data_IF_991946875401
#
_entry.id   IF_991946875401
#
_cell.length_a   1.000
_cell.length_b   1.000
_cell.length_c   1.000
_cell.angle_alpha   90.00
_cell.angle_beta   90.00
_cell.angle_gamma   90.00
#
_symmetry.space_group_name_H-M   'P 1'
#
loop_
_entity.id
_entity.type
_entity.pdbx_description
1 polymer ?
#
# COMPACT_ATOMS: atom_id res chain seq x y z
N UNK A 1 30.15 22.65 5.01
CA UNK A 1 28.74 23.14 5.11
C UNK A 1 27.56 21.58 5.56
N UNK A 2 28.20 20.97 5.83
CA UNK A 2 26.96 19.54 5.83
C UNK A 2 27.62 19.15 7.38
N UNK A 3 27.06 19.87 8.15
CA UNK A 3 27.17 19.31 9.60
C UNK A 3 25.23 20.36 10.05
N UNK A 4 25.09 19.07 10.80
CA UNK A 4 23.75 19.18 11.65
C UNK A 4 22.60 18.58 10.78
N UNK A 5 22.23 17.06 10.12
CA UNK A 5 21.53 16.23 10.35
C UNK A 5 21.37 15.10 11.10
N UNK A 6 21.86 15.50 12.19
CA UNK A 6 22.41 14.61 13.31
C UNK A 6 20.52 14.34 14.25
N UNK A 7 20.03 13.51 14.62
CA UNK A 7 18.80 13.67 15.20
C UNK A 7 17.67 14.52 15.56
N UNK A 8 16.84 14.92 14.38
CA UNK A 8 15.45 15.10 15.13
C UNK A 8 15.16 13.67 15.39
N UNK A 9 14.83 13.17 16.50
CA UNK A 9 14.12 11.39 16.97
C UNK A 9 13.06 11.87 15.85
N UNK A 10 12.38 10.54 15.20
CA UNK A 10 11.47 10.92 13.62
C UNK A 10 9.96 11.44 14.74
N UNK A 11 9.34 12.08 14.28
CA UNK A 11 8.14 13.09 14.65
C UNK A 11 6.98 12.42 13.97
N UNK A 12 6.41 12.19 14.74
CA UNK A 12 5.37 11.47 14.29
C UNK A 12 3.62 12.51 14.83
N UNK A 13 3.22 12.74 13.10
CA UNK A 13 2.39 13.95 13.63
C UNK A 13 0.90 13.17 13.09
N UNK A 14 -0.34 14.11 14.04
CA UNK A 14 -1.29 13.11 13.04
C UNK A 14 -2.28 14.60 12.68
N UNK A 15 -2.44 14.30 11.30
CA UNK A 15 -3.37 14.89 10.11
C UNK A 15 -4.53 14.04 10.19
N UNK A 16 -6.19 14.93 10.28
CA UNK A 16 -7.12 14.93 9.99
C UNK A 16 -7.73 14.46 8.66
N UNK A 17 -8.12 13.39 7.93
CA UNK A 17 -8.44 13.17 7.28
C UNK A 17 -9.13 14.18 6.13
N UNK A 18 -8.81 15.55 5.89
CA UNK A 18 -9.79 16.40 5.21
C UNK A 18 -9.08 16.77 4.13
N UNK A 19 -10.07 17.51 3.32
CA UNK A 19 -9.32 17.94 2.16
C UNK A 19 -7.85 18.70 1.43
N UNK A 20 -7.79 19.34 3.10
CA UNK A 20 -6.54 19.89 3.48
C UNK A 20 -5.55 19.54 2.75
N UNK A 21 -5.47 18.03 3.37
CA UNK A 21 -3.95 17.49 3.32
C UNK A 21 -3.69 17.21 1.64
N UNK A 22 -4.58 17.09 0.67
CA UNK A 22 -4.48 17.26 -0.61
C UNK A 22 -3.57 17.81 -0.92
N UNK A 23 -3.31 19.71 -0.18
CA UNK A 23 -2.59 20.49 -0.11
C UNK A 23 -1.44 20.44 0.05
N UNK A 24 -0.95 19.66 1.39
CA UNK A 24 0.11 19.38 1.77
C UNK A 24 -0.04 18.82 3.12
N UNK A 25 0.81 18.79 4.05
CA UNK A 25 0.81 18.57 5.69
C UNK A 25 1.80 19.53 6.71
N UNK A 26 1.04 19.90 7.89
CA UNK A 26 1.86 20.86 8.65
C UNK A 26 2.54 20.09 9.16
N UNK A 27 4.00 20.92 8.95
CA UNK A 27 5.27 20.21 9.98
C UNK A 27 5.04 20.56 11.73
N UNK A 28 4.36 21.82 11.97
CA UNK A 28 3.95 21.97 13.46
C UNK A 28 2.17 22.50 13.56
N UNK A 29 1.44 22.17 14.77
CA UNK A 29 0.30 21.91 14.82
C UNK A 29 0.02 23.22 14.95
N UNK A 30 -1.24 23.78 14.35
CA UNK A 30 -1.90 24.48 14.28
C UNK A 30 -1.10 25.63 13.37
N UNK A 31 -0.16 25.33 12.92
CA UNK A 31 0.43 26.13 11.71
C UNK A 31 -0.35 26.46 10.27
N UNK A 32 -0.96 27.15 9.35
CA UNK A 32 -1.55 27.54 8.35
C UNK A 32 -0.23 26.46 7.08
N UNK A 33 1.03 27.07 6.99
CA UNK A 33 1.86 26.47 6.10
C UNK A 33 1.66 24.74 5.67
N UNK A 34 1.35 24.49 4.47
CA UNK A 34 1.43 23.14 4.53
C UNK A 34 2.95 22.58 3.06
N UNK A 35 3.35 21.66 3.65
CA UNK A 35 4.81 21.18 3.10
C UNK A 35 4.05 19.80 2.13
N UNK A 36 5.16 19.79 1.04
CA UNK A 36 4.95 18.35 0.55
C UNK A 36 5.65 17.54 0.76
N UNK A 37 5.30 16.27 0.77
CA UNK A 37 5.90 15.19 1.18
C UNK A 37 6.75 14.26 0.47
N UNK A 38 7.74 13.84 0.50
CA UNK A 38 8.37 12.89 -0.02
C UNK A 38 8.02 11.65 -0.47
N UNK A 39 7.21 11.01 0.40
CA UNK A 39 6.28 9.13 -0.17
C UNK A 39 5.05 9.24 0.65
N UNK A 40 4.00 8.89 -0.08
CA UNK A 40 2.80 8.71 0.52
C UNK A 40 2.52 7.50 0.42
N UNK A 41 1.69 6.42 1.35
CA UNK A 41 1.56 5.34 1.48
C UNK A 41 0.15 5.12 2.09
N UNK A 42 -0.10 4.47 1.20
CA UNK A 42 -1.95 3.98 0.89
C UNK A 42 -2.49 2.86 1.32
N UNK A 43 -2.50 2.66 2.28
CA UNK A 43 -3.13 0.83 2.59
C UNK A 43 -4.78 0.77 1.61
N UNK A 44 -4.68 -0.29 0.84
CA UNK A 44 -5.97 -0.39 0.27
C UNK A 44 -6.60 -1.88 0.52
N UNK A 45 -7.31 -2.11 0.72
CA UNK A 45 -7.97 -3.63 0.84
C UNK A 45 -8.44 -4.59 -0.40
N UNK A 46 -8.71 -5.40 -0.84
CA UNK A 46 -9.05 -6.64 -1.69
C UNK A 46 -10.26 -5.65 -2.08
N UNK A 47 -11.02 -6.10 -1.38
CA UNK A 47 -12.61 -6.13 -1.42
C UNK A 47 -13.35 -4.39 -1.24
N UNK A 48 -12.46 -3.08 -1.14
CA UNK A 48 -12.45 -1.94 -0.98
C UNK A 48 -12.94 -1.26 -2.40
N UNK A 49 -14.35 -1.09 -2.63
CA UNK A 49 -14.76 -0.35 -3.64
C UNK A 49 -15.68 0.22 -3.31
N UNK A 50 -15.90 1.78 -4.15
CA UNK A 50 -14.46 2.57 -4.42
C UNK A 50 -13.59 2.52 -3.22
N UNK A 51 -12.37 3.29 -3.57
CA UNK A 51 -11.48 3.47 -2.62
C UNK A 51 -12.31 4.72 -1.86
N UNK A 52 -11.66 4.42 -0.02
CA UNK A 52 -11.71 4.93 0.65
C UNK A 52 -10.64 5.79 1.62
N UNK A 53 -11.24 6.92 2.34
CA UNK A 53 -10.28 7.41 2.91
C UNK A 53 -9.44 8.66 2.04
N UNK A 54 -7.78 8.60 2.75
CA UNK A 54 -6.90 9.23 1.99
C UNK A 54 -7.19 8.66 0.58
N UNK A 55 -7.08 7.54 0.01
CA UNK A 55 -6.64 6.60 -0.96
C UNK A 55 -7.74 7.12 -2.16
N UNK A 56 -8.88 7.73 -1.73
CA UNK A 56 -10.38 7.99 -1.89
C UNK A 56 -9.73 9.68 -2.64
N UNK A 57 -9.39 10.21 -1.58
CA UNK A 57 -8.98 12.04 -1.86
C UNK A 57 -8.28 11.63 -2.88
N UNK A 58 -7.11 10.83 -3.16
CA UNK A 58 -5.87 11.03 -4.11
C UNK A 58 -6.22 10.64 -5.22
N UNK A 59 -7.37 9.88 -5.33
CA UNK A 59 -7.97 9.25 -6.69
C UNK A 59 -8.83 9.97 -7.20
N UNK A 60 -9.58 10.46 -6.39
CA UNK A 60 -10.45 12.02 -6.76
C UNK A 60 -9.38 13.07 -7.50
N UNK A 61 -8.15 13.17 -6.87
CA UNK A 61 -7.90 14.59 -7.18
C UNK A 61 -6.68 14.16 -8.19
N UNK A 62 -6.56 13.17 -8.95
CA UNK A 62 -5.78 12.21 -9.87
C UNK A 62 -6.66 12.01 -10.96
N UNK A 63 -7.54 12.34 -10.30
CA UNK A 63 -9.05 12.19 -11.91
C UNK A 63 -9.07 10.40 -12.11
N UNK A 64 -9.29 9.91 -11.30
CA UNK A 64 -9.42 8.84 -11.18
C UNK A 64 -8.22 7.42 -11.72
N UNK A 65 -6.74 7.94 -10.90
CA UNK A 65 -5.79 7.25 -11.90
C UNK A 65 -5.61 5.72 -10.94
N UNK A 66 -5.81 5.60 -9.49
CA UNK A 66 -5.36 4.26 -8.57
C UNK A 66 -6.89 3.59 -8.73
N UNK A 67 -8.10 4.14 -9.36
CA UNK A 67 -9.16 3.39 -9.87
C UNK A 67 -8.99 2.61 -11.08
N UNK A 68 -8.31 3.55 -12.36
CA UNK A 68 -7.82 2.83 -13.55
C UNK A 68 -6.74 1.63 -12.90
N UNK A 69 -6.02 1.78 -11.97
CA UNK A 69 -4.90 0.82 -12.22
C UNK A 69 -5.65 -0.48 -11.67
N UNK A 70 -6.32 -0.22 -10.15
CA UNK A 70 -7.44 -1.33 -9.77
C UNK A 70 -8.13 -2.31 -10.52
N UNK A 71 -9.01 -1.14 -11.79
CA UNK A 71 -9.67 -1.75 -12.88
C UNK A 71 -8.82 -2.54 -13.74
N UNK A 72 -7.62 -2.46 -14.48
CA UNK A 72 -6.31 -2.49 -15.24
C UNK A 72 -5.69 -3.86 -14.44
N UNK A 73 -6.05 -4.18 -13.22
CA UNK A 73 -5.52 -5.47 -12.52
C UNK A 73 -4.03 -4.95 -12.03
N UNK A 74 -3.23 -4.15 -11.97
CA UNK A 74 -2.40 -4.12 -12.07
C UNK A 74 -2.42 -3.77 -10.20
N UNK A 75 -2.98 -3.57 -9.68
CA UNK A 75 -3.00 -3.77 -7.70
C UNK A 75 -4.59 -4.42 -7.79
N UNK A 76 -4.29 -5.54 -7.09
CA UNK A 76 -5.53 -5.77 -6.29
C UNK A 76 -5.86 -5.46 -4.54
N UNK A 77 -5.18 -4.70 -3.91
CA UNK A 77 -4.99 -4.90 -2.81
C UNK A 77 -4.73 -6.22 -2.13
N UNK A 78 -4.12 -7.42 -2.57
CA UNK A 78 -4.27 -8.78 -1.91
C UNK A 78 -2.95 -8.44 -0.76
N UNK A 79 -3.04 -9.48 0.00
CA UNK A 79 -1.99 -9.52 1.44
C UNK A 79 -0.57 -9.15 0.66
N UNK A 80 0.00 -7.89 1.40
CA UNK A 80 1.19 -7.87 1.01
C UNK A 80 1.74 -7.44 -0.44
N UNK A 81 1.02 -7.23 -1.30
CA UNK A 81 1.05 -6.89 -2.79
C UNK A 81 1.47 -5.25 -2.51
N UNK A 82 2.63 -4.58 -3.37
CA UNK A 82 3.01 -3.37 -3.06
C UNK A 82 3.16 -2.80 -4.39
N UNK A 83 2.62 -1.45 -4.74
CA UNK A 83 2.48 -0.88 -6.16
C UNK A 83 3.23 0.52 -5.71
N UNK A 84 4.45 0.58 -6.14
CA UNK A 84 5.03 2.16 -6.14
C UNK A 84 4.35 2.88 -7.61
N UNK A 85 3.79 3.93 -7.63
CA UNK A 85 3.84 4.96 -8.33
C UNK A 85 4.55 6.47 -8.13
N UNK A 86 4.66 7.07 -9.60
CA UNK A 86 5.18 8.44 -9.14
C UNK A 86 4.03 8.96 -8.63
N UNK A 87 4.28 10.34 -7.67
CA UNK A 87 3.01 11.12 -7.63
C UNK A 87 3.17 12.21 -8.50
N UNK A 88 2.29 12.80 -8.64
CA UNK A 88 1.84 13.94 -9.53
C UNK A 88 2.04 15.13 -8.64
N UNK A 89 1.98 16.76 -9.85
CA UNK A 89 2.25 18.03 -8.86
C UNK A 89 0.94 18.46 -8.22
N UNK A 90 -0.16 17.62 -8.35
CA UNK A 90 -1.71 17.47 -7.74
C UNK A 90 -1.72 16.92 -6.23
N UNK A 91 -1.25 15.88 -6.39
CA UNK A 91 -0.81 15.24 -4.82
C UNK A 91 -0.09 15.75 -3.89
N UNK A 92 0.08 15.68 -2.81
CA UNK A 92 1.00 16.49 -1.78
C UNK A 92 2.31 15.52 -1.52
N UNK A 93 2.62 14.57 -2.24
CA UNK A 93 3.56 14.03 -2.47
C UNK A 93 4.54 13.62 -3.55
N UNK A 94 5.39 13.57 -3.84
CA UNK A 94 6.51 13.10 -4.95
C UNK A 94 6.18 11.66 -5.17
N UNK A 95 6.45 10.92 -4.14
CA UNK A 95 5.72 9.27 -4.45
C UNK A 95 4.81 8.41 -3.78
N UNK A 96 4.32 7.56 -4.84
CA UNK A 96 3.02 7.12 -3.93
C UNK A 96 3.05 5.22 -3.97
N UNK A 97 3.03 4.95 -2.64
CA UNK A 97 2.79 3.38 -2.53
C UNK A 97 1.66 2.89 -2.48
N UNK A 98 1.29 1.67 -2.92
CA UNK A 98 -0.09 1.30 -2.34
C UNK A 98 0.15 0.03 -1.56
N UNK A 99 -0.24 -0.13 -0.29
CA UNK A 99 -0.21 -1.42 0.48
C UNK A 99 -1.67 -1.83 0.65
N UNK A 100 -1.53 -3.37 -0.05
CA UNK A 100 -2.50 -4.23 -0.08
C UNK A 100 -2.81 -5.18 0.94
N UNK A 101 -3.93 -4.82 1.83
CA UNK A 101 -3.94 -5.55 3.14
C UNK A 101 -4.58 -6.53 2.91
N UNK A 102 -5.12 -7.29 1.87
CA UNK A 102 -6.16 -8.93 1.87
C UNK A 102 -7.50 -8.33 2.43
N UNK A 103 -8.28 -9.23 2.25
CA UNK A 103 -10.00 -9.09 2.88
C UNK A 103 -10.07 -8.66 3.59
N UNK A 104 -11.01 -7.52 3.96
CA UNK A 104 -11.53 -6.49 5.37
C UNK A 104 -11.52 -7.64 6.46
N UNK A 105 -12.59 -8.52 6.35
CA UNK A 105 -13.18 -9.67 6.97
C UNK A 105 -11.65 -10.29 7.10
N UNK A 106 -11.05 -10.48 7.12
CA UNK A 106 -9.46 -11.28 7.65
C UNK A 106 -8.50 -10.10 8.38
N UNK A 107 -8.93 -8.86 8.53
CA UNK A 107 -7.67 -7.71 9.16
C UNK A 107 -7.73 -7.93 10.58
N UNK A 108 -7.49 -8.81 10.93
CA UNK A 108 -7.11 -9.21 12.33
C UNK A 108 -6.02 -8.46 13.15
N UNK A 109 -5.61 -8.57 14.21
CA UNK A 109 -4.22 -8.32 14.85
C UNK A 109 -2.97 -8.73 14.23
N UNK A 110 -2.97 -9.54 13.68
CA UNK A 110 -1.42 -10.33 12.93
C UNK A 110 -1.22 -9.35 11.37
N UNK A 111 -2.50 -9.44 11.02
CA UNK A 111 -2.24 -8.63 9.89
C UNK A 111 -1.85 -7.24 10.01
N UNK A 112 -2.56 -6.58 10.72
CA UNK A 112 -2.71 -4.90 11.68
C UNK A 112 -1.02 -4.96 11.56
N UNK A 113 -0.02 -5.53 12.59
CA UNK A 113 1.22 -5.54 12.81
C UNK A 113 1.97 -5.73 11.46
N UNK A 114 1.52 -6.98 10.60
CA UNK A 114 2.00 -6.98 8.99
C UNK A 114 1.96 -5.79 8.44
N UNK A 115 0.80 -4.95 8.42
CA UNK A 115 0.79 -3.91 7.61
C UNK A 115 1.48 -2.68 8.15
N UNK A 116 1.53 -2.44 9.46
CA UNK A 116 2.55 -1.62 10.08
C UNK A 116 3.86 -1.64 9.52
N UNK A 117 4.26 -3.10 9.70
CA UNK A 117 5.87 -3.09 9.55
C UNK A 117 6.01 -2.99 7.76
N UNK A 118 5.14 -3.56 7.04
CA UNK A 118 5.10 -3.59 5.76
C UNK A 118 5.37 -1.99 5.69
N UNK A 119 4.47 -1.27 6.23
CA UNK A 119 4.84 0.26 5.47
C UNK A 119 5.57 1.25 6.04
N UNK A 120 6.17 0.25 7.41
CA UNK A 120 7.80 1.10 7.69
C UNK A 120 8.61 0.79 6.97
N UNK A 121 8.46 -0.81 6.48
CA UNK A 121 10.13 -1.15 5.82
C UNK A 121 10.34 -0.68 4.50
N UNK A 122 9.00 -0.42 4.20
CA UNK A 122 8.68 0.31 2.59
C UNK A 122 9.54 1.28 2.90
N UNK A 123 8.69 2.43 3.59
CA UNK A 123 9.32 3.99 3.87
C UNK A 123 11.10 4.02 3.94
N UNK A 124 11.28 2.87 4.69
CA UNK A 124 12.65 2.44 4.92
C UNK A 124 13.51 2.32 3.89
N UNK A 125 13.16 0.95 3.44
CA UNK A 125 14.17 0.39 2.13
C UNK A 125 13.92 1.27 0.83
N UNK A 126 13.12 2.63 0.79
CA UNK A 126 12.85 3.46 -0.55
C UNK A 126 14.01 4.68 -0.05
N UNK A 127 14.20 4.89 1.13
CA UNK A 127 14.83 5.80 2.01
C UNK A 127 13.97 6.76 2.14
N UNK A 128 12.53 7.02 2.34
CA UNK A 128 12.23 8.00 2.47
C UNK A 128 12.74 9.56 3.28
N UNK A 129 12.58 11.08 2.58
CA UNK A 129 13.25 12.01 3.85
C UNK A 129 11.77 12.21 4.66
N UNK A 130 10.70 12.16 4.44
CA UNK A 130 9.49 12.27 4.87
C UNK A 130 8.29 11.47 4.46
N UNK A 131 7.60 10.55 5.39
CA UNK A 131 6.67 9.83 4.92
C UNK A 131 4.72 10.39 5.16
N UNK A 132 3.79 10.25 4.46
CA UNK A 132 3.00 10.59 4.58
C UNK A 132 1.95 9.19 4.58
N UNK A 133 1.21 8.82 5.80
CA UNK A 133 0.29 7.39 5.88
C UNK A 133 -0.71 7.42 6.32
N UNK A 134 -1.82 7.25 4.84
CA UNK A 134 -3.28 7.21 5.94
C UNK A 134 -3.34 5.77 6.31
N UNK A 135 -4.26 5.96 7.47
CA UNK A 135 -4.87 5.13 8.14
C UNK A 135 -5.75 4.64 8.13
N UNK A 136 -6.21 3.62 7.56
CA UNK A 136 -7.66 2.95 7.01
C UNK A 136 -9.01 3.23 8.47
N UNK A 137 -9.43 3.95 8.27
CA UNK A 137 -10.33 4.44 9.69
C UNK A 137 -11.90 3.75 8.86
N UNK A 138 -12.24 3.96 7.11
CA UNK A 138 -12.96 3.68 7.24
C UNK A 138 -13.79 2.28 7.03
N UNK A 139 -14.66 1.63 7.68
CA UNK A 139 -15.44 0.30 7.48
C UNK A 139 -14.70 -0.86 8.53
N UNK A 140 -13.74 0.04 9.44
CA UNK A 140 -12.80 -0.88 10.27
C UNK A 140 -13.34 -0.43 11.91
N UNK A 141 -13.50 -1.42 12.49
CA UNK A 141 -13.48 -0.84 13.87
C UNK A 141 -13.01 0.09 14.51
N UNK A 142 -13.01 0.94 15.26
CA UNK A 142 -12.33 2.03 15.90
C UNK A 142 -11.23 1.43 16.66
N UNK A 143 -11.27 0.47 17.57
CA UNK A 143 -10.39 -0.53 18.43
C UNK A 143 -8.95 -0.68 17.37
N UNK A 144 -9.79 -1.30 16.29
CA UNK A 144 -8.24 -1.54 15.49
C UNK A 144 -7.68 -0.83 14.87
N UNK A 145 -8.66 0.10 14.59
CA UNK A 145 -7.88 1.53 13.79
C UNK A 145 -6.72 2.05 15.01
N UNK A 146 -6.90 1.77 16.23
CA UNK A 146 -6.02 2.54 17.00
C UNK A 146 -4.71 1.81 17.64
N UNK A 147 -5.20 0.33 17.48
CA UNK A 147 -4.07 -0.55 17.53
C UNK A 147 -3.12 -0.83 16.36
N UNK A 148 -3.85 -0.56 15.71
CA UNK A 148 -2.44 -0.30 14.02
C UNK A 148 -1.28 1.26 14.15
N UNK A 149 -2.24 2.01 14.44
CA UNK A 149 -1.81 3.14 14.89
C UNK A 149 -0.63 2.89 16.05
N UNK A 150 -0.96 2.21 17.10
CA UNK A 150 0.03 1.81 18.15
C UNK A 150 1.37 0.50 17.59
N UNK A 151 0.80 -0.38 16.81
CA UNK A 151 1.64 -0.91 15.79
C UNK A 151 2.33 -0.32 15.19
N UNK A 152 1.86 0.78 14.38
CA UNK A 152 2.89 1.79 13.41
C UNK A 152 3.97 2.29 14.22
N UNK A 153 3.46 3.20 15.77
CA UNK A 153 4.53 3.54 16.31
C UNK A 153 5.50 3.26 16.98
N UNK A 154 5.04 1.66 17.01
CA UNK A 154 6.35 0.72 17.58
C UNK A 154 7.23 0.22 16.67
N UNK A 155 6.78 0.25 15.42
CA UNK A 155 7.28 -0.18 14.00
C UNK A 155 7.99 1.05 13.43
N UNK A 156 8.07 2.14 13.70
CA UNK A 156 8.93 3.43 13.49
C UNK A 156 10.18 3.53 14.48
N UNK A 157 9.47 3.48 15.98
CA UNK A 157 10.59 3.59 16.86
C UNK A 157 11.69 2.08 16.96
N UNK A 158 11.38 0.97 16.29
CA UNK A 158 11.88 -0.21 15.97
C UNK A 158 13.03 0.33 14.84
N UNK A 159 12.60 0.66 13.96
CA UNK A 159 13.25 0.98 12.65
C UNK A 159 14.54 1.97 13.30
N UNK A 160 14.10 3.05 13.69
CA UNK A 160 15.14 4.06 14.60
C UNK A 160 16.35 3.36 15.66
N UNK A 161 15.85 2.76 16.55
CA UNK A 161 16.53 1.85 17.04
C UNK A 161 17.82 1.06 16.23
N UNK A 162 18.98 1.65 16.32
CA UNK A 162 20.35 0.46 15.85
C UNK A 162 20.11 -0.63 16.43
N UNK A 163 20.09 -1.74 15.01
CA UNK A 163 20.61 -3.11 15.86
C UNK A 163 21.36 -2.83 17.01
N UNK A 164 20.73 -3.28 18.27
CA UNK A 164 22.32 -3.54 19.26
C UNK A 164 23.20 -4.55 18.67
N UNK A 165 24.58 -3.61 18.77
CA UNK A 165 25.48 -4.89 18.00
C UNK A 165 25.75 -5.51 19.70
N UNK A 166 25.17 -6.94 19.90
CA UNK A 166 25.49 -7.63 20.72
C UNK A 166 26.66 -8.53 20.13
N UNK A 167 27.25 -9.44 21.46
CA UNK A 167 28.64 -9.75 20.63
C UNK A 167 28.75 -10.13 20.18
N UNK A 168 30.00 -10.00 18.93
CA UNK A 168 30.08 -10.78 17.83
C UNK A 168 30.80 -11.51 18.21
N UNK A 169 29.90 -12.85 18.19
CA UNK A 169 30.56 -14.27 18.31
C UNK A 169 31.89 -14.53 17.05
N UNK A 170 32.99 -14.51 17.29
CA UNK A 170 34.05 -14.44 16.70
C UNK A 170 33.89 -15.33 15.34
N UNK A 171 33.34 -15.19 14.49
CA UNK A 171 33.39 -16.01 12.77
C UNK A 171 34.54 -15.90 12.06
N UNK A 172 35.54 -16.83 12.69
CA UNK A 172 36.84 -17.40 12.42
C UNK A 172 36.27 -17.39 10.80
N UNK A 173 37.57 -16.90 9.56
CA UNK A 173 37.41 -16.52 8.43
C UNK A 173 37.70 -18.14 7.86
N UNK A 174 36.40 -18.57 7.35
CA UNK A 174 36.85 -19.51 5.81
C UNK A 174 37.78 -20.32 5.54
N UNK A 175 37.14 -21.55 5.39
CA UNK A 175 38.03 -22.40 4.69
C UNK A 175 37.39 -23.31 3.62
N UNK A 176 37.98 -22.47 2.35
CA UNK A 176 37.42 -22.53 0.97
C UNK A 176 37.40 -23.84 0.53
N UNK A 177 36.15 -24.47 -0.14
CA UNK A 177 36.20 -25.60 -1.13
C UNK A 177 37.12 -24.78 -2.19
N UNK A 178 38.15 -25.52 -2.76
CA UNK A 178 38.81 -25.12 -4.47
C UNK A 178 37.52 -26.06 -5.71
N UNK A 179 37.11 -24.74 -6.66
CA UNK A 179 36.85 -25.29 -7.63
C UNK A 179 37.47 -25.80 -8.29
N UNK A 180 37.47 -27.22 -8.62
CA UNK A 180 37.93 -27.89 -9.86
C UNK A 180 37.49 -28.08 -11.23
N UNK A 181 37.47 -27.31 -12.34
CA UNK A 181 36.97 -27.14 -13.50
C UNK A 181 37.52 -28.18 -14.69
N UNK A 182 36.29 -28.48 -15.25
CA UNK A 182 36.45 -29.12 -16.76
C UNK A 182 37.77 -30.58 -16.93
N UNK A 183 36.95 -31.06 -18.04
CA UNK A 183 36.23 -30.91 -19.14
C UNK A 183 35.46 -32.47 -19.80
N UNK A 184 34.40 -32.44 -20.68
CA UNK A 184 33.83 -32.97 -21.15
C UNK A 184 34.73 -34.18 -22.49
N UNK A 185 34.32 -34.37 -23.44
CA UNK A 185 32.92 -34.82 -23.31
C UNK A 185 32.51 -36.48 -24.15
N UNK A 186 31.51 -36.92 -24.38
CA UNK A 186 31.01 -37.83 -25.63
C UNK A 186 29.47 -38.12 -25.52
N UNK A 187 28.71 -37.90 -26.26
CA UNK A 187 27.63 -38.36 -27.04
C UNK A 187 27.26 -40.19 -26.70
N UNK A 188 26.03 -39.94 -26.53
CA UNK A 188 25.37 -41.25 -27.49
C UNK A 188 23.56 -40.82 -26.77
N UNK A 189 22.88 -40.92 -28.20
CA UNK A 189 21.71 -41.38 -28.44
C UNK A 189 20.64 -42.52 -27.94
N UNK A 190 19.54 -42.18 -27.46
CA UNK A 190 18.44 -43.30 -28.03
C UNK A 190 17.20 -42.29 -27.10
N UNK A 191 15.79 -41.96 -27.84
CA UNK A 191 15.06 -42.19 -28.67
C UNK A 191 14.13 -43.65 -28.36
N UNK A 192 12.87 -43.71 -28.07
CA UNK A 192 11.27 -44.29 -28.47
C UNK A 192 11.01 -44.82 -27.15
N UNK A 193 9.71 -44.54 -26.35
CA UNK A 193 8.73 -45.39 -27.11
C UNK A 193 7.34 -45.30 -26.49
N UNK A 194 5.99 -45.01 -26.61
CA UNK A 194 4.63 -45.56 -26.63
C UNK A 194 4.62 -46.33 -25.16
N UNK A 195 2.89 -46.36 -24.64
CA UNK A 195 1.71 -45.79 -25.65
C UNK A 195 0.31 -46.07 -24.63
N UNK A 196 -0.57 -46.74 -24.96
CA UNK A 196 -1.81 -46.81 -24.86
C UNK A 196 -2.37 -46.81 -23.60
N UNK A 197 -3.55 -46.07 -22.83
CA UNK A 197 -4.95 -46.63 -23.53
C UNK A 197 -5.56 -47.50 -22.52
N UNK A 198 -6.98 -47.65 -22.53
CA UNK A 198 -7.68 -48.22 -21.01
C UNK A 198 -8.95 -47.87 -20.57
N UNK A 199 -9.56 -47.70 -21.58
CA UNK A 199 -11.41 -47.47 -20.86
C UNK A 199 -11.99 -48.96 -20.78
N UNK A 200 -12.69 -48.57 -19.36
CA UNK A 200 -14.24 -49.19 -19.54
C UNK A 200 -14.34 -49.47 -17.96
N UNK A 201 -15.91 -49.79 -17.21
CA UNK A 201 -17.05 -49.37 -18.05
C UNK A 201 -18.63 -49.59 -17.06
N UNK A 202 -19.64 -49.18 -16.94
CA UNK A 202 -20.77 -50.04 -16.03
C UNK A 202 -21.46 -48.99 -15.20
N UNK A 203 -22.47 -48.29 -15.58
CA UNK A 203 -23.52 -48.33 -15.94
C UNK A 203 -24.09 -48.73 -15.01
N UNK A 204 -25.79 -48.06 -14.13
CA UNK A 204 -27.04 -48.11 -14.89
C UNK A 204 -27.77 -47.15 -13.31
N UNK A 205 -28.89 -46.39 -13.71
CA UNK A 205 -30.12 -46.32 -13.48
C UNK A 205 -30.33 -44.93 -13.63
N UNK A 206 -31.26 -44.07 -14.83
CA UNK A 206 -32.50 -43.57 -14.47
C UNK A 206 -33.74 -43.84 -13.90
N UNK A 207 -34.93 -43.41 -13.94
CA UNK A 207 -35.10 -41.59 -14.03
C UNK A 207 -36.15 -41.11 -13.16
N UNK A 208 -36.03 -39.78 -12.69
CA UNK A 208 -37.31 -39.10 -12.24
C UNK A 208 -37.03 -37.72 -12.33
N UNK A 209 -37.83 -37.18 -13.83
CA UNK A 209 -38.14 -35.33 -13.92
C UNK A 209 -39.36 -35.58 -13.10
N UNK A 210 -40.10 -33.83 -12.74
CA UNK A 210 -39.79 -32.58 -13.56
C UNK A 210 -39.48 -31.56 -12.78
N UNK A 211 -39.05 -30.65 -13.61
CA UNK A 211 -38.80 -28.82 -14.11
C UNK A 211 -39.80 -28.17 -13.02
N UNK A 212 -39.29 -27.84 -12.54
CA UNK A 212 -39.07 -26.86 -11.78
C UNK A 212 -38.36 -25.50 -12.61
N UNK A 213 -38.49 -24.15 -13.75
CA UNK A 213 -38.02 -23.37 -13.51
C UNK A 213 -37.74 -22.38 -12.18
N UNK A 214 -36.53 -22.04 -11.96
CA UNK A 214 -36.25 -20.78 -10.28
C UNK A 214 -36.35 -19.67 -11.10
N UNK A 215 -38.47 -19.46 -9.98
CA UNK A 215 -38.52 -18.22 -10.64
C UNK A 215 -37.23 -17.12 -10.31
N UNK A 216 -37.24 -16.19 -10.53
CA UNK A 216 -35.94 -15.16 -10.78
C UNK A 216 -36.76 -14.09 -10.02
N UNK A 217 -36.32 -13.67 -9.21
CA UNK A 217 -36.83 -12.35 -8.03
C UNK A 217 -36.91 -11.23 -8.60
N UNK A 218 -38.19 -10.94 -8.79
CA UNK A 218 -38.64 -9.39 -9.72
C UNK A 218 -37.90 -8.45 -8.67
N UNK A 219 -37.41 -7.42 -9.80
CA UNK A 219 -36.67 -6.12 -9.61
C UNK A 219 -38.05 -5.27 -9.15
N UNK A 220 -37.59 -3.89 -8.59
CA UNK A 220 -38.72 -3.34 -8.52
C UNK A 220 -38.50 -1.89 -9.37
N UNK A 221 -39.86 -1.81 -10.04
CA UNK A 221 -40.34 -0.96 -11.30
C UNK A 221 -39.93 -0.08 -11.01
N UNK A 222 -38.73 0.23 -11.76
CA UNK A 222 -38.03 1.74 -11.73
C UNK A 222 -39.36 2.54 -12.15
N UNK A 223 -39.34 4.05 -11.77
CA UNK A 223 -40.50 4.84 -12.31
C UNK A 223 -39.88 5.42 -13.85
N UNK A 224 -40.88 5.51 -14.39
CA UNK A 224 -40.60 6.00 -15.42
C UNK A 224 -39.79 7.13 -15.81
N UNK A 225 -38.60 7.64 -16.09
CA UNK A 225 -37.76 8.14 -16.41
C UNK A 225 -38.56 9.42 -17.11
N UNK A 226 -38.49 10.63 -16.37
CA UNK A 226 -38.53 11.82 -16.71
C UNK A 226 -37.71 11.85 -18.09
N UNK A 227 -38.25 13.21 -19.10
CA UNK A 227 -37.36 13.45 -19.77
C UNK A 227 -36.03 13.37 -20.02
N UNK A 228 -35.48 13.65 -20.99
CA UNK A 228 -33.74 13.43 -20.54
C UNK A 228 -33.71 14.76 -21.00
N UNK A 229 -32.75 15.86 -20.22
CA UNK A 229 -32.56 16.99 -20.25
C UNK A 229 -31.65 17.60 -21.52
N UNK A 230 -32.14 18.15 -22.41
CA UNK A 230 -31.41 19.09 -23.55
C UNK A 230 -30.22 19.13 -23.51
N UNK A 231 -29.05 18.43 -23.75
CA UNK A 231 -27.88 18.55 -24.31
C UNK A 231 -27.53 19.83 -24.86
N UNK A 232 -26.96 20.73 -23.93
CA UNK A 232 -26.53 22.29 -24.96
C UNK A 232 -25.60 21.74 -26.23
N UNK A 233 -25.62 22.49 -26.99
CA UNK A 233 -25.47 22.47 -28.17
C UNK A 233 -24.54 23.27 -28.56
N UNK A 234 -22.84 22.87 -28.06
CA UNK A 234 -21.56 23.49 -28.61
C UNK A 234 -21.31 23.52 -29.92
N UNK A 235 -20.71 24.66 -30.34
CA UNK A 235 -20.09 23.97 -31.99
C UNK A 235 -19.29 23.71 -32.08
N UNK A 236 -19.23 22.91 -33.18
CA UNK A 236 -18.44 21.66 -34.00
C UNK A 236 -16.83 22.23 -33.74
N UNK A 237 -15.71 21.40 -33.48
CA UNK A 237 -14.26 21.85 -34.16
C UNK A 237 -13.57 21.41 -35.14
N UNK A 238 -13.18 22.94 -35.94
CA UNK A 238 -12.60 22.86 -37.14
C UNK A 238 -11.09 21.99 -37.25
N UNK A 239 -11.33 21.18 -38.53
CA UNK A 239 -10.37 20.82 -39.18
C UNK A 239 -8.72 19.74 -38.50
N UNK A 240 -8.72 18.47 -39.21
CA UNK A 240 -7.84 18.30 -39.08
C UNK A 240 -6.45 18.98 -39.72
N UNK A 241 -5.57 18.34 -38.99
CA UNK A 241 -3.97 17.77 -39.17
C UNK A 241 -3.49 16.48 -38.77
N UNK A 242 -3.25 15.93 -40.06
CA UNK A 242 -2.39 14.66 -39.74
C UNK A 242 -0.88 14.77 -39.19
N UNK A 243 -1.13 13.92 -38.23
CA UNK A 243 0.87 13.86 -37.97
C UNK A 243 0.81 12.08 -38.81
N UNK A 244 2.51 11.94 -38.82
CA UNK A 244 2.57 10.77 -39.66
C UNK A 244 2.49 9.24 -38.34
N UNK A 245 2.22 8.64 -38.56
CA UNK A 245 2.27 7.46 -37.95
C UNK A 245 3.78 7.04 -38.30
N UNK A 246 4.10 6.80 -36.67
CA UNK A 246 5.89 5.89 -36.64
C UNK A 246 5.76 4.76 -36.20
N UNK A 247 5.98 3.76 -36.67
CA UNK A 247 5.72 2.23 -35.89
C UNK A 247 6.05 1.77 -34.92
N UNK A 248 5.08 0.83 -34.44
CA UNK A 248 5.31 0.58 -32.75
C UNK A 248 6.96 -0.63 -32.93
N UNK A 249 8.10 -0.20 -31.75
CA UNK A 249 9.31 -0.67 -31.56
C UNK A 249 8.27 -2.38 -30.19
N UNK A 250 8.89 -3.32 -30.20
CA UNK A 250 8.11 -4.31 -29.39
C UNK A 250 8.97 -3.97 -28.14
N UNK A 251 8.37 -4.20 -27.20
CA UNK A 251 9.16 -3.95 -25.95
C UNK A 251 10.02 -5.50 -25.54
N UNK A 252 11.20 -4.79 -25.34
CA UNK A 252 11.47 -6.52 -24.89
C UNK A 252 10.92 -7.01 -23.73
N UNK A 253 10.50 -8.27 -23.51
CA UNK A 253 9.75 -8.93 -22.86
C UNK A 253 10.69 -8.98 -21.25
N UNK A 254 10.21 -8.84 -20.06
CA UNK A 254 10.69 -8.86 -18.55
C UNK A 254 11.12 -10.60 -18.64
N UNK A 255 12.50 -10.40 -18.83
CA UNK A 255 13.10 -11.75 -17.94
C UNK A 255 12.94 -11.82 -16.49
N UNK A 256 11.71 -12.55 -16.16
CA UNK A 256 11.84 -12.71 -14.84
C UNK A 256 12.95 -13.12 -13.80
N UNK A 257 13.20 -11.60 -13.09
CA UNK A 257 14.20 -11.50 -11.59
C UNK A 257 14.11 -12.44 -10.31
N UNK A 258 14.26 -13.36 -9.99
CA UNK A 258 13.94 -14.17 -9.12
C UNK A 258 14.18 -13.41 -7.56
N UNK A 259 12.66 -13.34 -6.76
CA UNK A 259 13.37 -12.23 -5.79
C UNK A 259 14.26 -12.79 -4.46
N UNK A 260 15.32 -12.72 -4.97
CA UNK A 260 16.17 -12.95 -3.30
C UNK A 260 17.32 -11.64 -4.20
N UNK A 261 17.26 -10.88 -2.97
CA UNK A 261 18.05 -9.70 -2.60
C UNK A 261 17.62 -8.31 -2.15
N UNK A 262 16.43 -8.67 -1.17
CA UNK A 262 15.83 -7.56 -0.36
C UNK A 262 16.64 -7.44 0.90
N UNK A 263 16.90 -7.99 1.17
CA UNK A 263 17.23 -8.57 2.96
C UNK A 263 18.82 -8.08 2.93
N UNK A 264 19.63 -7.47 2.49
CA UNK A 264 21.04 -6.67 2.79
C UNK A 264 21.22 -5.25 2.92
N UNK A 265 20.19 -4.45 2.67
CA UNK A 265 20.57 -2.86 2.47
C UNK A 265 20.17 -1.69 3.51
N UNK A 266 19.65 -2.36 4.55
CA UNK A 266 18.22 -1.40 5.41
C UNK A 266 19.02 -0.67 6.44
N UNK A 267 20.50 -1.07 7.17
CA UNK A 267 20.82 -0.28 7.92
C UNK A 267 21.53 0.96 7.77
N UNK A 268 20.20 1.38 9.42
CA UNK A 268 20.56 2.51 9.58
C UNK A 268 20.09 4.22 8.36
N UNK A 269 19.21 3.83 8.11
CA UNK A 269 18.57 5.17 6.94
C UNK A 269 16.69 4.90 7.62
N UNK A 270 16.44 6.07 8.49
CA UNK A 270 14.87 5.91 9.20
C UNK A 270 14.81 7.40 8.54
N UNK A 271 13.27 7.72 8.18
CA UNK A 271 12.85 8.73 7.72
C UNK A 271 12.57 9.76 9.01
N UNK A 272 13.01 10.94 8.92
CA UNK A 272 13.62 12.01 10.00
C UNK A 272 11.54 12.83 10.70
N UNK A 273 10.73 12.38 9.63
CA UNK A 273 9.33 12.94 9.68
C UNK A 273 8.19 11.90 9.35
N UNK A 274 6.97 11.54 10.16
CA UNK A 274 5.88 10.92 10.13
C UNK A 274 4.45 11.57 10.00
N UNK A 275 3.54 11.26 8.83
CA UNK A 275 2.27 12.19 9.09
C UNK A 275 1.57 10.34 8.71
N UNK A 276 0.91 11.16 10.00
CA UNK A 276 -0.61 9.87 9.89
C UNK A 276 -1.78 10.32 9.56
N UNK A 277 -2.14 10.43 8.39
CA UNK A 277 -3.72 10.64 8.09
C UNK A 277 -4.27 9.54 8.44
N UNK A 278 -5.71 10.53 8.99
CA UNK A 278 -6.54 9.34 10.42
C UNK A 278 -8.07 9.90 10.03
N UNK A 279 -9.16 9.70 10.58
CA UNK A 279 -10.37 9.82 10.35
C UNK A 279 -10.56 11.10 12.02
N UNK A 280 -11.71 12.09 11.90
CA UNK A 280 -11.43 13.49 12.77
C UNK A 280 -11.76 12.40 14.29
N UNK A 281 -12.81 11.22 14.08
CA UNK A 281 -12.95 10.85 15.43
C UNK A 281 -12.11 10.33 16.49
N UNK A 282 -11.00 9.45 15.50
CA UNK A 282 -10.07 9.14 16.24
C UNK A 282 -8.80 10.08 16.81
N UNK A 283 -8.40 11.03 15.98
CA UNK A 283 -7.24 12.03 15.84
C UNK A 283 -6.91 12.83 17.10
N UNK A 284 -8.04 12.92 17.83
CA UNK A 284 -7.60 13.59 19.06
C UNK A 284 -7.51 12.61 20.25
N UNK A 285 -7.32 11.67 20.06
CA UNK A 285 -6.87 9.97 20.70
C UNK A 285 -6.10 9.80 20.14
N UNK A 286 -5.68 9.34 18.74
CA UNK A 286 -4.15 9.72 18.20
C UNK A 286 -3.11 11.04 18.93
N UNK A 287 -3.32 11.73 18.79
CA UNK A 287 -2.45 12.78 19.68
C UNK A 287 -2.63 12.41 21.13
N UNK A 288 -3.16 12.35 22.04
CA UNK A 288 -3.26 12.14 22.82
C UNK A 288 -1.93 10.54 22.89
N UNK A 289 -2.26 9.66 22.50
CA UNK A 289 -1.42 8.67 22.57
C UNK A 289 0.16 9.25 22.31
N UNK A 290 0.41 10.21 21.83
CA UNK A 290 2.13 10.88 21.05
C UNK A 290 2.24 11.24 22.17
N UNK A 291 1.27 12.44 22.70
CA UNK A 291 1.38 13.36 24.07
C UNK A 291 1.65 12.50 25.24
N UNK A 292 1.48 11.47 25.74
CA UNK A 292 1.51 11.12 26.86
C UNK A 292 0.49 11.36 27.66
N UNK A 293 0.32 10.57 28.84
CA UNK A 293 -0.64 11.05 29.69
C UNK A 293 -0.08 12.74 30.42
N UNK A 294 -1.34 13.37 30.22
CA UNK A 294 -1.00 14.86 31.03
C UNK A 294 -0.50 14.87 32.18
N UNK A 295 1.14 14.78 31.95
CA UNK A 295 1.96 15.31 33.26
C UNK A 295 1.09 16.08 34.02
N UNK A 296 1.19 15.30 35.29
CA UNK A 296 0.37 16.07 36.90
C UNK A 296 1.46 18.20 36.81
N UNK A 297 0.71 18.65 36.73
CA UNK A 297 1.28 20.12 36.83
C UNK A 297 2.37 20.25 37.97
N UNK A 298 3.33 20.55 37.60
CA UNK A 298 4.40 19.98 38.71
C UNK A 298 4.69 21.74 39.59
N UNK A 299 3.98 21.39 40.56
CA UNK A 299 3.86 22.51 41.57
C UNK A 299 2.74 23.52 41.46
N UNK A 300 1.92 23.51 42.01
CA UNK A 300 1.17 24.19 42.86
C UNK A 300 1.74 24.44 44.11
N UNK A 301 2.10 25.96 44.50
CA UNK A 301 1.93 26.22 45.83
C UNK A 301 1.36 25.45 47.18
N UNK A 302 1.64 24.77 47.83
CA UNK A 302 1.07 24.29 48.84
C UNK A 302 0.89 25.40 49.30
N UNK A 303 -0.29 25.42 49.77
CA UNK A 303 -1.34 26.31 50.74
C UNK A 303 -1.26 25.50 52.25
N UNK A 304 -0.03 26.42 52.37
CA UNK A 304 -0.34 26.04 54.08
C UNK A 304 -1.59 27.05 54.80
N UNK A 305 -2.51 26.50 55.12
CA UNK A 305 -3.25 26.82 56.35
C UNK A 305 -3.38 25.99 57.21
#
# INVERSE_FOLDING_TARGET
>A
MAEQRASDPARVLVEPLEQGVLDGVRELEGEPHRVRVDLGILPVFLDERPLLGLAGLVDWRACGRLSRILREGLFSGALGELLLTPGDRRLPVDRLVLVGLGPRAEFDGARLRQAAQAVVSTAVGLRADGVLIALPSEGIERRVAEDLFAALISAVEAALTPPDEGPQAERSPSAAPQAERSPDPASTASTSEQGEEGSEEGASEEPVAPDQDPELPELPELPPGGPPPEAPSGPAPADAAEEPEVPPEDPPEPSAREGADLEAGCAGWAPGRWWVVADEQVVARLRRVLSGPPRPARGGPGLHT
#
